data_IF_555139879524
#
_entry.id   IF_555139879524
#
_cell.length_a   1.000
_cell.length_b   1.000
_cell.length_c   1.000
_cell.angle_alpha   90.00
_cell.angle_beta   90.00
_cell.angle_gamma   90.00
#
_symmetry.space_group_name_H-M   'P 1'
#
loop_
_entity.id
_entity.type
_entity.pdbx_description
1 polymer ?
#
# COMPACT_ATOMS: atom_id res chain seq x y z
N UNK A 1 -2.75 62.04 31.36
CA UNK A 1 -2.37 61.94 29.24
C UNK A 1 -1.67 60.28 29.72
N UNK A 2 -2.27 59.20 29.63
CA UNK A 2 -1.65 57.78 29.96
C UNK A 2 -1.06 57.47 28.62
N UNK A 3 0.52 57.54 28.60
CA UNK A 3 1.31 56.87 27.12
C UNK A 3 1.02 55.22 27.22
N UNK A 4 1.21 54.73 25.86
CA UNK A 4 0.46 53.29 25.83
C UNK A 4 2.09 52.80 25.12
N UNK A 5 2.14 51.60 25.69
CA UNK A 5 3.69 50.86 25.44
C UNK A 5 2.45 50.08 24.25
N UNK A 6 3.48 49.51 23.11
CA UNK A 6 3.44 48.73 21.79
C UNK A 6 3.32 47.57 22.28
N UNK A 7 2.71 46.65 21.53
CA UNK A 7 2.10 45.35 21.56
C UNK A 7 3.84 44.71 20.94
N UNK A 8 4.13 43.53 21.47
CA UNK A 8 4.95 42.26 20.50
C UNK A 8 4.22 41.57 19.82
N UNK A 9 4.07 41.77 18.45
CA UNK A 9 3.43 40.76 17.46
C UNK A 9 4.34 39.23 17.81
N UNK A 10 3.76 38.27 17.70
CA UNK A 10 3.95 37.13 17.63
C UNK A 10 5.31 36.91 16.16
N UNK A 11 6.36 36.08 16.16
CA UNK A 11 6.78 35.92 15.09
C UNK A 11 6.65 34.59 14.84
N UNK A 12 5.76 34.11 13.57
CA UNK A 12 5.58 32.94 12.94
C UNK A 12 7.42 32.39 12.00
N UNK A 13 7.26 31.08 12.58
CA UNK A 13 8.42 30.49 11.59
C UNK A 13 8.44 30.11 10.25
N UNK A 14 9.39 30.55 9.53
CA UNK A 14 8.88 30.43 7.76
C UNK A 14 9.42 29.01 7.23
N UNK A 15 8.69 28.31 6.52
CA UNK A 15 8.72 26.86 6.06
C UNK A 15 10.38 27.36 5.25
N UNK A 16 10.55 25.56 4.92
CA UNK A 16 12.19 26.24 4.49
C UNK A 16 11.58 25.97 2.71
N UNK A 17 12.06 27.22 2.33
CA UNK A 17 12.52 27.43 0.93
C UNK A 17 13.37 26.35 0.35
N UNK A 18 13.11 25.44 -0.66
CA UNK A 18 13.91 24.61 -1.45
C UNK A 18 13.66 24.96 -2.93
N UNK A 19 14.94 26.04 -3.07
CA UNK A 19 15.47 26.47 -4.04
C UNK A 19 15.41 25.45 -4.92
N UNK A 20 14.61 25.51 -6.38
CA UNK A 20 14.90 24.74 -7.92
C UNK A 20 16.57 25.17 -8.23
N UNK A 21 17.31 25.03 -8.58
CA UNK A 21 18.61 25.21 -9.49
C UNK A 21 17.89 24.59 -10.83
N UNK A 22 17.53 26.27 -11.67
CA UNK A 22 17.30 26.00 -12.78
C UNK A 22 18.63 25.43 -13.73
N UNK A 23 18.25 24.32 -14.86
CA UNK A 23 19.50 23.72 -15.77
C UNK A 23 18.49 24.44 -17.06
N UNK A 24 18.94 25.30 -17.77
CA UNK A 24 19.29 25.22 -19.37
C UNK A 24 19.56 26.51 -19.77
N UNK A 25 20.52 26.68 -20.65
CA UNK A 25 20.70 25.92 -21.88
C UNK A 25 21.92 26.64 -22.77
N UNK A 26 22.66 25.99 -23.30
CA UNK A 26 23.68 26.52 -24.52
C UNK A 26 23.43 25.49 -26.12
N UNK A 27 22.88 26.05 -26.88
CA UNK A 27 23.43 25.64 -28.52
C UNK A 27 23.52 24.44 -29.19
N UNK A 28 22.57 24.86 -30.41
CA UNK A 28 22.56 24.32 -31.59
C UNK A 28 22.52 22.63 -31.95
N UNK A 29 21.70 23.02 -32.83
CA UNK A 29 21.46 22.18 -34.64
C UNK A 29 21.84 20.85 -34.67
N UNK A 30 20.81 19.86 -35.21
CA UNK A 30 20.17 18.94 -36.08
C UNK A 30 21.24 17.37 -36.39
N UNK A 31 20.02 16.84 -36.56
CA UNK A 31 19.83 15.37 -37.22
C UNK A 31 20.44 14.27 -36.03
N UNK A 32 19.82 12.68 -36.47
CA UNK A 32 18.33 12.32 -36.46
C UNK A 32 18.17 11.56 -36.00
N UNK A 33 16.32 11.05 -35.51
CA UNK A 33 15.88 10.12 -34.30
C UNK A 33 16.35 8.95 -34.51
N UNK A 34 17.18 8.30 -33.89
CA UNK A 34 18.26 6.96 -34.02
C UNK A 34 17.19 6.18 -33.46
N UNK A 35 16.43 5.38 -32.94
CA UNK A 35 15.46 4.49 -32.64
C UNK A 35 16.43 3.80 -32.10
N UNK A 36 17.01 3.51 -30.79
CA UNK A 36 17.45 2.67 -30.44
C UNK A 36 17.13 2.68 -28.89
N UNK A 37 16.98 1.43 -28.30
CA UNK A 37 16.36 0.42 -27.65
C UNK A 37 15.72 1.65 -26.38
N UNK A 38 14.80 1.41 -25.90
CA UNK A 38 13.93 1.11 -24.99
C UNK A 38 14.66 0.36 -23.91
N UNK A 39 15.89 0.57 -23.47
CA UNK A 39 16.49 -0.49 -22.30
C UNK A 39 15.64 0.28 -21.12
N UNK A 40 15.52 -1.18 -20.21
CA UNK A 40 14.86 -0.74 -19.15
C UNK A 40 14.96 0.22 -18.37
N UNK A 41 14.60 1.45 -18.06
CA UNK A 41 15.40 2.30 -16.68
C UNK A 41 15.60 1.75 -15.86
N UNK A 42 16.65 1.81 -15.34
CA UNK A 42 16.80 1.53 -13.59
C UNK A 42 15.78 1.87 -12.62
N UNK A 43 15.69 0.48 -12.04
CA UNK A 43 14.73 0.92 -10.94
C UNK A 43 14.97 1.87 -10.30
N UNK A 44 13.54 2.56 -9.78
CA UNK A 44 14.42 3.84 -9.03
C UNK A 44 14.47 3.57 -7.70
N UNK A 45 15.53 4.24 -7.15
CA UNK A 45 15.94 3.78 -5.58
C UNK A 45 14.77 3.99 -4.22
N UNK A 46 13.91 4.50 -4.99
CA UNK A 46 12.40 4.64 -3.47
C UNK A 46 11.86 3.71 -3.84
N UNK A 47 11.97 2.74 -5.06
CA UNK A 47 11.19 1.36 -4.47
C UNK A 47 11.53 0.15 -3.86
N UNK A 48 12.60 0.58 -3.42
CA UNK A 48 13.85 -0.40 -2.53
C UNK A 48 13.90 -0.33 -1.06
N UNK A 49 13.44 1.07 -0.85
CA UNK A 49 12.99 1.22 0.82
C UNK A 49 12.20 0.63 1.50
N UNK A 50 12.73 -0.27 2.74
CA UNK A 50 11.84 -0.47 3.60
C UNK A 50 10.60 0.77 4.10
N UNK A 51 9.49 0.30 4.01
CA UNK A 51 8.69 1.04 4.95
C UNK A 51 9.42 0.70 6.77
N UNK A 52 9.08 1.55 7.77
CA UNK A 52 9.57 1.83 8.81
C UNK A 52 8.71 0.33 9.74
N UNK A 53 9.68 -0.11 10.06
CA UNK A 53 8.85 -1.60 11.15
C UNK A 53 8.54 -2.95 10.29
N UNK A 54 8.50 -2.69 8.69
CA UNK A 54 8.76 -3.76 8.08
C UNK A 54 9.72 -4.76 7.72
N UNK A 55 9.39 -6.06 7.88
CA UNK A 55 10.51 -7.22 7.92
C UNK A 55 11.20 -7.03 6.76
N UNK A 56 12.62 -7.59 6.79
CA UNK A 56 13.59 -7.29 5.73
C UNK A 56 13.65 -8.81 5.01
N UNK A 57 13.08 -9.74 5.19
CA UNK A 57 13.17 -10.78 4.05
C UNK A 57 12.05 -11.02 3.61
N UNK A 58 11.68 -11.36 2.28
CA UNK A 58 10.40 -11.86 1.77
C UNK A 58 9.29 -12.34 2.08
N UNK A 59 9.35 -13.29 2.99
CA UNK A 59 8.35 -13.58 3.64
C UNK A 59 7.62 -13.47 4.48
N UNK A 60 8.36 -12.49 5.81
CA UNK A 60 7.83 -11.42 6.82
C UNK A 60 7.20 -10.48 5.94
N UNK A 61 8.15 -9.95 4.89
CA UNK A 61 7.61 -8.67 4.34
C UNK A 61 6.24 -8.79 3.62
N UNK A 62 5.92 -9.98 2.98
CA UNK A 62 5.12 -10.71 2.14
C UNK A 62 3.75 -10.70 2.97
N UNK A 63 3.96 -10.89 4.35
CA UNK A 63 2.81 -11.03 4.89
C UNK A 63 2.14 -9.69 6.06
N UNK A 64 3.62 -8.74 6.36
CA UNK A 64 3.30 -7.60 6.93
C UNK A 64 2.65 -6.94 5.63
N UNK A 65 2.87 -7.37 4.35
CA UNK A 65 2.30 -6.39 2.99
C UNK A 65 0.84 -6.47 3.10
N UNK A 66 0.48 -7.91 3.14
CA UNK A 66 -0.99 -8.50 3.02
C UNK A 66 -1.84 -7.52 4.78
N UNK A 67 -1.06 -7.81 5.84
CA UNK A 67 -1.69 -6.90 6.82
C UNK A 67 -1.89 -5.53 6.70
N UNK A 68 -1.15 -4.90 6.17
CA UNK A 68 -1.21 -3.16 6.00
C UNK A 68 -2.59 -3.19 4.93
N UNK A 69 -2.65 -4.09 3.60
CA UNK A 69 -3.49 -3.58 2.77
C UNK A 69 -4.92 -4.69 3.42
N UNK A 70 -4.76 -5.34 3.93
CA UNK A 70 -6.05 -5.75 5.09
C UNK A 70 -6.39 -4.66 5.79
N UNK A 71 -5.58 -3.64 6.18
CA UNK A 71 -6.12 -2.48 7.34
C UNK A 71 -6.56 -1.63 6.53
N UNK A 72 -5.99 -1.64 5.27
CA UNK A 72 -6.96 -0.33 4.69
C UNK A 72 -8.08 -0.82 3.94
N UNK A 73 -7.89 -2.11 3.60
CA UNK A 73 -9.65 -2.17 3.30
C UNK A 73 -10.19 -2.09 4.36
N UNK A 74 -10.16 -2.51 5.73
CA UNK A 74 -11.26 -2.22 6.51
C UNK A 74 -11.20 -0.96 7.12
N UNK A 75 -10.44 -0.08 6.89
CA UNK A 75 -10.38 1.09 6.75
C UNK A 75 -11.80 2.21 5.97
N UNK A 76 -11.25 1.60 4.91
CA UNK A 76 -12.67 1.84 3.38
C UNK A 76 -13.91 1.25 3.87
N UNK A 77 -14.29 0.75 4.76
CA UNK A 77 -15.58 -0.34 5.01
C UNK A 77 -16.02 1.18 6.23
N UNK A 78 -15.01 1.08 6.90
CA UNK A 78 -15.41 1.99 8.08
C UNK A 78 -15.73 3.58 7.80
N UNK A 79 -15.28 3.83 7.14
CA UNK A 79 -15.76 5.33 6.52
C UNK A 79 -16.09 5.73 4.83
N UNK A 80 -17.31 4.75 4.62
CA UNK A 80 -17.90 4.67 3.15
C UNK A 80 -18.83 5.34 3.29
N UNK A 81 -19.31 6.22 4.36
CA UNK A 81 -20.40 7.04 4.62
C UNK A 81 -19.64 8.85 3.90
N UNK A 82 -18.23 8.76 3.52
CA UNK A 82 -17.21 9.41 3.12
C UNK A 82 -17.02 9.47 2.15
N UNK A 83 -16.62 7.92 1.68
CA UNK A 83 -15.99 7.59 0.84
C UNK A 83 -16.44 6.31 0.39
N UNK A 84 -17.56 5.88 -0.16
CA UNK A 84 -18.08 4.96 -1.30
C UNK A 84 -17.35 3.95 -2.11
N UNK A 85 -16.45 3.64 -1.76
CA UNK A 85 -15.80 2.42 -3.02
C UNK A 85 -16.66 1.60 -3.94
N UNK A 86 -16.34 1.45 -5.42
CA UNK A 86 -16.85 0.85 -5.98
C UNK A 86 -16.89 -0.22 -5.82
N UNK A 87 -17.03 -1.65 -6.73
CA UNK A 87 -16.77 -2.98 -6.48
C UNK A 87 -15.73 -3.11 -7.23
N UNK A 88 -14.96 -2.02 -8.25
CA UNK A 88 -14.25 -2.69 -8.68
C UNK A 88 -12.74 -2.85 -8.19
N UNK A 89 -12.52 -1.69 -7.22
CA UNK A 89 -11.79 -1.21 -6.16
C UNK A 89 -11.62 -2.42 -5.27
N UNK A 90 -13.02 -2.77 -4.59
CA UNK A 90 -12.86 -3.60 -3.62
C UNK A 90 -12.66 -5.12 -4.33
N UNK A 91 -12.43 -5.31 -5.63
CA UNK A 91 -12.59 -6.21 -6.50
C UNK A 91 -10.99 -6.65 -6.45
N UNK A 92 -10.23 -5.41 -7.02
CA UNK A 92 -8.74 -5.52 -6.75
C UNK A 92 -8.06 -5.40 -5.49
N UNK A 93 -8.60 -4.74 -4.78
CA UNK A 93 -8.00 -5.32 -2.75
C UNK A 93 -8.26 -6.98 -2.67
N UNK A 94 -9.44 -7.18 -3.30
CA UNK A 94 -9.29 -8.85 -2.77
C UNK A 94 -8.29 -9.61 -3.46
N UNK A 95 -8.07 -9.20 -4.86
CA UNK A 95 -6.95 -9.88 -5.89
C UNK A 95 -5.79 -9.62 -5.61
N UNK A 96 -5.43 -8.46 -4.97
CA UNK A 96 -4.06 -8.65 -4.18
C UNK A 96 -4.14 -9.21 -3.07
N UNK A 97 -4.70 -9.13 -2.16
CA UNK A 97 -4.70 -9.67 -0.78
C UNK A 97 -4.51 -11.26 -1.46
N UNK A 98 -5.06 -11.84 -2.15
CA UNK A 98 -5.25 -13.34 -2.60
C UNK A 98 -4.00 -13.69 -3.80
N UNK A 99 -3.21 -12.51 -4.10
CA UNK A 99 -1.81 -12.80 -4.71
C UNK A 99 -0.93 -12.88 -3.53
N UNK A 100 -1.40 -12.00 -2.14
CA UNK A 100 -0.01 -12.27 -1.38
C UNK A 100 -0.48 -13.83 -0.39
N UNK A 101 -1.68 -14.16 -0.32
CA UNK A 101 -1.77 -15.49 0.52
C UNK A 101 -1.53 -16.75 -0.56
N UNK A 102 -1.16 -16.58 -2.21
CA UNK A 102 -0.45 -17.48 -3.06
C UNK A 102 0.55 -17.22 -2.73
N UNK A 103 1.43 -16.20 -2.75
CA UNK A 103 2.70 -15.76 -1.88
C UNK A 103 3.32 -16.49 -0.90
N UNK A 104 2.78 -16.60 0.34
CA UNK A 104 3.03 -17.25 1.68
C UNK A 104 3.12 -18.52 1.37
N UNK A 105 1.82 -19.21 0.55
CA UNK A 105 1.69 -20.66 0.44
C UNK A 105 2.63 -20.91 -0.39
N UNK A 106 3.36 -20.82 -1.52
CA UNK A 106 4.26 -21.25 -2.06
C UNK A 106 5.33 -21.57 -1.68
N UNK A 107 5.94 -20.68 -0.57
CA UNK A 107 7.12 -20.08 0.50
C UNK A 107 7.26 -21.92 1.08
N UNK A 108 8.29 -21.93 1.27
CA UNK A 108 8.30 -23.39 2.16
C UNK A 108 8.24 -23.36 3.51
N UNK A 109 8.33 -22.11 4.12
CA UNK A 109 8.10 -21.21 5.43
C UNK A 109 6.67 -21.43 5.76
N UNK A 110 6.00 -21.20 4.54
CA UNK A 110 4.21 -20.78 4.59
C UNK A 110 3.70 -22.43 4.74
N UNK A 111 4.16 -23.40 4.74
CA UNK A 111 4.42 -24.80 4.62
C UNK A 111 4.11 -25.18 6.18
N UNK A 112 4.68 -24.57 7.13
CA UNK A 112 5.33 -25.00 8.44
C UNK A 112 4.32 -24.56 9.35
N UNK A 113 3.81 -24.78 10.51
CA UNK A 113 3.25 -24.28 11.47
C UNK A 113 4.16 -23.11 12.14
N UNK A 114 5.19 -23.54 12.29
CA UNK A 114 6.29 -21.74 12.59
C UNK A 114 6.10 -20.90 11.62
N UNK A 115 5.98 -21.05 10.38
CA UNK A 115 6.14 -20.05 9.35
C UNK A 115 4.54 -19.37 9.47
N UNK A 116 3.69 -20.01 9.42
CA UNK A 116 1.91 -19.75 9.44
C UNK A 116 1.81 -19.01 10.88
N UNK A 117 2.43 -19.02 11.72
CA UNK A 117 2.11 -18.58 12.80
C UNK A 117 2.88 -17.22 12.30
N UNK A 118 4.07 -16.55 12.32
CA UNK A 118 4.81 -16.07 11.91
C UNK A 118 3.59 -14.93 11.32
N UNK A 119 3.63 -15.56 10.13
CA UNK A 119 2.87 -14.76 8.85
C UNK A 119 1.78 -14.14 9.27
N UNK A 120 0.97 -14.85 10.45
CA UNK A 120 -0.48 -14.42 10.93
C UNK A 120 0.36 -13.32 11.81
N UNK A 121 1.12 -13.12 12.94
CA UNK A 121 1.90 -12.05 13.90
C UNK A 121 2.24 -10.74 12.47
N UNK A 122 2.98 -10.90 11.28
CA UNK A 122 3.72 -9.81 10.54
C UNK A 122 2.69 -9.18 9.86
N UNK A 123 1.09 -10.21 9.16
CA UNK A 123 -0.07 -9.53 9.64
C UNK A 123 -0.97 -8.98 10.34
N UNK A 124 -0.64 -9.03 11.35
CA UNK A 124 -1.03 -8.19 12.79
C UNK A 124 -0.66 -6.87 12.71
N UNK A 125 1.05 -7.50 12.85
CA UNK A 125 1.81 -5.96 12.83
C UNK A 125 1.31 -4.64 11.83
N UNK A 126 1.35 -5.17 10.54
CA UNK A 126 0.67 -4.54 9.52
C UNK A 126 -0.53 -4.26 8.88
N UNK A 127 -1.53 -4.83 9.74
CA UNK A 127 -2.85 -4.39 9.94
C UNK A 127 -3.13 -3.45 10.93
N UNK A 128 -1.89 -3.28 12.12
CA UNK A 128 -2.09 -1.92 13.20
C UNK A 128 -1.52 -0.92 13.00
N UNK A 129 -0.55 -1.06 11.68
CA UNK A 129 -0.22 0.30 11.15
C UNK A 129 -2.03 1.68 10.56
N UNK A 130 -2.87 0.88 10.46
CA UNK A 130 -3.94 2.02 10.32
C UNK A 130 -4.74 2.09 11.73
N UNK A 131 -4.31 1.59 12.86
CA UNK A 131 -4.83 2.12 14.23
C UNK A 131 -5.57 3.12 14.13
N UNK A 132 -4.46 4.21 14.12
CA UNK A 132 -4.43 6.26 14.42
C UNK A 132 -5.64 6.18 13.26
N UNK A 133 -5.57 5.87 12.01
CA UNK A 133 -6.61 6.13 11.05
C UNK A 133 -7.97 6.01 11.43
N UNK A 134 -8.17 4.49 12.09
CA UNK A 134 -9.39 4.14 12.56
C UNK A 134 -10.05 4.89 13.35
N UNK A 135 -9.20 5.39 14.07
CA UNK A 135 -9.53 6.33 15.84
C UNK A 135 -10.38 7.72 15.70
N UNK A 136 -9.34 8.66 14.30
CA UNK A 136 -10.21 9.76 13.85
C UNK A 136 -11.15 9.44 13.26
N UNK A 137 -12.05 11.17 13.49
CA UNK A 137 -12.79 11.05 12.75
C UNK A 137 -13.22 10.34 11.43
N UNK A 138 -14.50 10.18 10.49
CA UNK A 138 -14.77 9.65 8.89
C UNK A 138 -14.30 10.38 8.37
N UNK A 139 -14.07 11.59 8.16
CA UNK A 139 -13.71 12.88 6.61
C UNK A 139 -12.02 12.28 7.03
N UNK A 140 -11.54 12.67 8.24
CA UNK A 140 -9.62 12.15 8.49
C UNK A 140 -9.06 11.01 7.97
N UNK A 141 -10.10 9.88 8.55
CA UNK A 141 -10.28 8.66 7.77
C UNK A 141 -9.70 8.62 6.59
N UNK A 142 -11.08 8.69 5.96
CA UNK A 142 -11.03 8.87 4.55
C UNK A 142 -9.73 9.60 3.50
N UNK A 143 -9.85 10.58 4.13
CA UNK A 143 -8.57 11.32 3.78
C UNK A 143 -7.20 10.64 3.82
N UNK A 144 -7.06 9.92 5.17
CA UNK A 144 -5.69 9.19 5.28
C UNK A 144 -6.36 7.50 4.39
N UNK A 145 -7.38 7.40 3.71
CA UNK A 145 -7.38 5.91 2.84
C UNK A 145 -7.01 6.88 1.38
N UNK A 146 -7.19 7.91 0.92
CA UNK A 146 -7.22 8.28 -0.32
C UNK A 146 -5.32 8.54 -0.12
N UNK A 147 -4.60 9.44 0.45
CA UNK A 147 -3.38 9.42 0.77
C UNK A 147 -2.31 8.65 0.49
N UNK A 148 -2.75 7.08 0.87
CA UNK A 148 -1.79 5.80 0.87
C UNK A 148 -2.01 5.26 -0.78
N UNK A 149 -0.85 4.65 -0.99
CA UNK A 149 -0.70 3.79 -1.65
C UNK A 149 0.10 2.68 -1.29
N UNK A 150 -0.04 1.17 -2.04
CA UNK A 150 0.49 0.04 -1.32
C UNK A 150 2.06 0.37 -2.54
N UNK A 151 2.70 0.22 -1.41
CA UNK A 151 4.29 0.29 -1.93
C UNK A 151 4.48 -0.60 -2.83
N UNK A 152 5.49 -0.19 -3.86
CA UNK A 152 5.63 -1.15 -5.17
C UNK A 152 6.77 -2.50 -4.82
N UNK A 153 7.28 -2.19 -4.02
CA UNK A 153 8.38 -3.56 -3.19
C UNK A 153 7.38 -4.59 -2.69
N UNK A 154 5.84 -4.37 -2.03
CA UNK A 154 5.20 -5.41 -1.92
C UNK A 154 4.88 -6.05 -2.64
N UNK A 155 4.65 -6.01 -4.12
CA UNK A 155 4.45 -6.58 -5.60
C UNK A 155 5.64 -7.22 -5.79
N UNK A 156 6.48 -7.09 -5.63
CA UNK A 156 8.26 -7.14 -6.03
C UNK A 156 8.58 -8.24 -5.20
N UNK A 157 8.36 -8.42 -3.95
CA UNK A 157 8.64 -9.04 -2.58
C UNK A 157 7.97 -10.47 -2.85
N UNK A 158 6.83 -10.23 -3.36
CA UNK A 158 5.41 -11.52 -3.30
C UNK A 158 6.00 -12.35 -4.13
N UNK A 159 6.20 -11.24 -5.32
CA UNK A 159 6.38 -12.13 -7.29
C UNK A 159 8.03 -12.66 -6.98
N UNK A 160 9.32 -12.14 -5.96
CA UNK A 160 9.94 -13.26 -5.85
C UNK A 160 9.96 -14.42 -5.02
N UNK A 161 8.90 -14.20 -4.05
CA UNK A 161 9.01 -15.22 -3.02
C UNK A 161 7.88 -16.48 -3.50
N UNK A 162 6.75 -16.05 -4.73
CA UNK A 162 5.83 -16.88 -5.11
C UNK A 162 7.40 -17.59 -6.53
N UNK A 163 8.04 -17.04 -6.58
CA UNK A 163 8.81 -17.43 -7.93
C UNK A 163 8.08 -17.07 -9.44
N UNK A 164 7.09 -16.67 -9.62
CA UNK A 164 6.18 -16.11 -10.71
C UNK A 164 5.31 -14.44 -10.35
N UNK A 165 5.27 -14.12 -11.98
CA UNK A 165 5.24 -12.28 -11.80
C UNK A 165 3.32 -12.21 -11.61
N UNK A 166 2.69 -13.87 -11.94
CA UNK A 166 1.34 -12.88 -12.54
C UNK A 166 -0.11 -14.26 -11.29
N UNK A 167 1.13 -13.60 -10.22
CA UNK A 167 0.10 -14.12 -8.87
C UNK A 167 -0.93 -12.79 -8.57
N UNK A 168 -0.83 -11.34 -9.21
CA UNK A 168 -1.62 -10.50 -9.29
C UNK A 168 -2.82 -10.17 -9.97
N UNK A 169 -2.61 -11.11 -11.14
CA UNK A 169 -3.71 -11.33 -12.38
C UNK A 169 -5.35 -11.31 -11.72
N UNK A 170 -6.46 -10.45 -11.97
CA UNK A 170 -7.47 -10.31 -12.02
C UNK A 170 -8.18 -11.12 -12.71
N UNK A 171 -8.05 -12.37 -12.11
CA UNK A 171 -8.51 -14.00 -13.16
C UNK A 171 -10.15 -14.17 -12.46
N UNK A 172 -10.95 -14.74 -13.36
CA UNK A 172 -12.11 -15.03 -12.90
C UNK A 172 -12.49 -15.67 -12.45
N UNK A 173 -11.56 -16.69 -11.66
CA UNK A 173 -11.79 -17.57 -10.89
C UNK A 173 -12.23 -16.81 -8.92
N UNK A 174 -11.75 -15.63 -9.01
CA UNK A 174 -12.12 -15.05 -7.82
C UNK A 174 -13.84 -15.16 -7.32
N UNK A 175 -14.27 -15.16 -8.39
CA UNK A 175 -15.89 -15.24 -8.71
C UNK A 175 -16.67 -16.85 -7.90
N UNK A 176 -15.53 -17.58 -7.88
CA UNK A 176 -15.82 -18.91 -7.23
C UNK A 176 -15.18 -19.58 -5.77
N UNK A 177 -14.51 -18.66 -4.89
CA UNK A 177 -14.10 -18.79 -4.10
C UNK A 177 -15.00 -17.95 -2.99
N UNK A 178 -15.76 -17.24 -3.72
CA UNK A 178 -17.47 -16.74 -2.66
C UNK A 178 -18.31 -18.05 -2.66
N UNK A 179 -18.54 -18.47 -3.29
CA UNK A 179 -19.23 -20.03 -3.35
C UNK A 179 -19.30 -20.72 -3.07
N UNK A 180 -17.99 -21.77 -2.12
CA UNK A 180 -17.56 -22.54 -1.13
C UNK A 180 -18.46 -22.71 -0.03
N UNK A 181 -19.13 -22.20 0.42
CA UNK A 181 -19.92 -22.39 1.53
C UNK A 181 -21.41 -23.10 1.43
N UNK A 182 -20.89 -24.33 1.26
CA UNK A 182 -22.40 -25.47 1.35
C UNK A 182 -22.73 -25.20 2.58
N UNK A 183 -24.01 -25.93 2.01
CA UNK A 183 -25.45 -25.38 3.10
C UNK A 183 -25.73 -25.67 4.73
N UNK A 184 -25.59 -24.48 5.62
CA UNK A 184 -26.13 -24.68 6.90
C UNK A 184 -27.20 -24.42 6.81
N UNK A 185 -28.08 -25.86 6.65
CA UNK A 185 -29.46 -25.74 7.10
C UNK A 185 -30.22 -24.98 8.21
N UNK A 186 -31.09 -24.05 7.74
CA UNK A 186 -31.43 -23.59 9.73
C UNK A 186 -33.01 -23.71 9.45
N UNK A 187 -33.19 -24.80 10.80
CA UNK A 187 -34.92 -25.37 11.10
C UNK A 187 -35.81 -23.55 11.04
N UNK A 188 -36.60 -24.39 10.35
CA UNK A 188 -38.18 -23.34 10.73
C UNK A 188 -38.28 -23.40 12.01
N UNK A 189 -38.88 -22.41 12.86
CA UNK A 189 -40.05 -22.21 13.57
C UNK A 189 -40.93 -21.23 13.11
#
# INVERSE_FOLDING_TARGET
VATRAPDAAAATPAAPVYTRRSFDAAATSDAPVSTRAADAAPPSPVADILPQGAPADDFGFVAWCSGVLSGHMDLAERVQDKLPLDEAQTKIGKAYLAGYAMALDAAPEGRTEAGRKRAMAEREDGWKKWDEARKVDHQLGADSYLAWQLPPRCEHAAQRLAGRKDIFRLNASVEHAGDAEGPVGRPKS
#
